data_IF_522935615503
#
_entry.id   IF_522935615503
#
_cell.length_a   1.000
_cell.length_b   1.000
_cell.length_c   1.000
_cell.angle_alpha   90.00
_cell.angle_beta   90.00
_cell.angle_gamma   90.00
#
_symmetry.space_group_name_H-M   'P 1'
#
loop_
_entity.id
_entity.type
_entity.pdbx_description
1 polymer ?
#
# COMPACT_ATOMS: atom_id res chain seq x y z
N UNK A 1 28.11 26.38 -0.40
CA UNK A 1 27.38 25.47 -0.42
C UNK A 1 25.77 26.22 -0.71
N UNK A 2 25.40 26.00 -2.39
CA UNK A 2 24.32 26.28 -2.62
C UNK A 2 23.13 25.26 -1.39
N UNK A 3 22.21 26.03 -1.15
CA UNK A 3 20.96 25.26 -0.54
C UNK A 3 20.72 23.71 -0.61
N UNK A 4 21.10 22.78 -0.10
CA UNK A 4 20.88 21.38 -0.51
C UNK A 4 19.28 20.93 -0.19
N UNK A 5 18.43 21.05 -0.84
CA UNK A 5 16.80 20.55 -0.84
C UNK A 5 16.90 19.46 0.61
N UNK A 6 16.50 19.95 1.60
CA UNK A 6 16.61 18.62 2.46
C UNK A 6 15.15 18.39 3.06
N UNK A 7 15.53 16.67 2.88
CA UNK A 7 14.45 16.10 2.86
C UNK A 7 13.16 17.13 4.10
N UNK A 8 12.09 16.93 4.00
CA UNK A 8 10.95 17.77 4.66
C UNK A 8 9.77 16.97 5.28
N UNK A 9 10.92 16.40 6.38
CA UNK A 9 10.11 15.24 6.79
C UNK A 9 8.82 15.52 7.91
N UNK A 10 8.14 16.67 7.61
CA UNK A 10 7.19 17.42 7.89
C UNK A 10 5.70 17.28 7.20
N UNK A 11 6.26 17.91 5.75
CA UNK A 11 5.58 18.10 4.49
C UNK A 11 5.57 16.79 4.32
N UNK A 12 6.39 15.91 4.06
CA UNK A 12 6.01 14.65 3.28
C UNK A 12 5.20 13.36 4.33
N UNK A 13 4.93 13.55 5.46
CA UNK A 13 4.41 13.22 6.60
C UNK A 13 2.98 13.99 6.32
N UNK A 14 2.45 15.18 6.43
CA UNK A 14 1.30 15.60 6.21
C UNK A 14 0.68 15.52 4.87
N UNK A 15 1.35 15.12 3.89
CA UNK A 15 0.96 14.83 2.65
C UNK A 15 0.79 13.02 2.38
N UNK A 16 1.48 12.58 3.40
CA UNK A 16 1.51 10.97 3.13
C UNK A 16 -0.41 10.32 3.98
N UNK A 17 -0.71 11.32 5.49
CA UNK A 17 -1.30 11.45 5.83
C UNK A 17 -2.62 11.24 4.92
N UNK A 18 -3.18 12.89 4.13
CA UNK A 18 -3.78 13.71 3.22
C UNK A 18 -4.44 12.41 2.21
N UNK A 19 -3.01 11.79 1.49
CA UNK A 19 -3.13 11.01 0.30
C UNK A 19 -3.89 10.02 0.56
N UNK A 20 -3.10 9.37 1.07
CA UNK A 20 -3.36 7.86 1.67
C UNK A 20 -5.32 7.82 1.92
N UNK A 21 -5.51 8.80 2.64
CA UNK A 21 -7.24 9.14 2.84
C UNK A 21 -8.12 9.49 1.34
N UNK A 22 -7.19 10.02 0.94
CA UNK A 22 -7.98 10.47 -0.15
C UNK A 22 -7.76 9.30 -1.52
N UNK A 23 -7.07 8.25 -1.24
CA UNK A 23 -7.13 7.25 -2.17
C UNK A 23 -7.78 6.39 -1.65
N UNK A 24 -8.41 5.99 0.15
CA UNK A 24 -8.68 5.35 0.10
C UNK A 24 -10.50 5.19 0.27
N UNK A 25 -10.65 6.51 -0.04
CA UNK A 25 -12.19 7.33 0.02
C UNK A 25 -12.77 6.71 -1.25
N UNK A 26 -11.92 6.21 -2.67
CA UNK A 26 -12.05 5.85 -3.77
C UNK A 26 -12.89 4.69 -3.88
N UNK A 27 -12.60 4.05 -3.07
CA UNK A 27 -13.03 2.39 -2.85
C UNK A 27 -14.15 2.46 -1.86
N UNK A 28 -15.06 3.25 -1.18
CA UNK A 28 -16.24 3.17 -0.85
C UNK A 28 -17.04 2.78 -1.24
N UNK A 29 -17.91 2.32 -2.81
CA UNK A 29 -18.71 2.15 -3.67
C UNK A 29 -18.73 0.52 -3.21
N UNK A 30 -20.21 0.07 -3.79
CA UNK A 30 -20.54 -1.07 -3.38
C UNK A 30 -19.95 -2.12 -4.62
N UNK A 31 -19.30 -1.37 -5.59
CA UNK A 31 -18.59 -2.39 -6.44
C UNK A 31 -17.65 -2.62 -5.70
N UNK A 32 -16.79 -2.57 -4.71
CA UNK A 32 -15.75 -2.84 -3.86
C UNK A 32 -15.92 -4.08 -3.21
N UNK A 33 -17.17 -3.43 -1.99
CA UNK A 33 -17.85 -4.26 -0.95
C UNK A 33 -19.16 -4.83 -0.96
N UNK A 34 -19.68 -5.14 -2.22
CA UNK A 34 -20.85 -5.08 -2.13
C UNK A 34 -21.87 -4.38 -1.37
N UNK A 35 -22.60 -5.52 -0.22
CA UNK A 35 -23.61 -4.91 0.51
C UNK A 35 -22.90 -4.47 2.07
N UNK A 36 -21.83 -5.00 1.99
CA UNK A 36 -21.16 -4.83 3.42
C UNK A 36 -20.80 -3.92 3.61
N UNK A 37 -21.02 -3.13 4.83
CA UNK A 37 -20.38 -2.26 5.42
C UNK A 37 -19.46 -2.71 6.53
N UNK A 38 -19.21 -4.05 7.20
CA UNK A 38 -18.77 -4.10 8.29
C UNK A 38 -17.14 -4.95 7.75
N UNK A 39 -16.65 -4.70 6.37
CA UNK A 39 -15.47 -5.28 5.86
C UNK A 39 -14.33 -4.18 5.88
N UNK A 40 -13.21 -4.51 5.99
CA UNK A 40 -11.97 -3.52 5.83
C UNK A 40 -10.42 -4.19 5.16
N UNK A 41 -9.88 -4.26 4.62
CA UNK A 41 -8.21 -4.63 4.21
C UNK A 41 -7.79 -3.71 4.77
N UNK A 42 -6.41 -4.03 5.02
CA UNK A 42 -5.33 -3.45 5.09
C UNK A 42 -4.47 -2.98 3.83
N UNK A 43 -4.27 -1.83 3.53
CA UNK A 43 -3.32 -1.67 2.27
C UNK A 43 -2.28 -0.73 2.71
N UNK A 44 -1.40 -1.51 2.39
CA UNK A 44 0.28 -0.32 1.88
C UNK A 44 -0.08 0.18 0.54
N UNK A 45 0.74 1.65 0.67
CA UNK A 45 0.74 2.26 -0.70
C UNK A 45 1.91 2.63 -0.58
N UNK A 46 2.77 2.18 -1.78
CA UNK A 46 3.93 3.10 -1.70
C UNK A 46 4.20 4.71 -2.62
N UNK A 47 4.61 5.43 -1.98
CA UNK A 47 4.90 6.90 -2.60
C UNK A 47 6.33 7.14 -2.74
N UNK A 48 6.60 7.82 -3.76
CA UNK A 48 8.00 8.34 -4.02
C UNK A 48 7.99 10.15 -3.98
N UNK A 49 8.44 10.64 -3.11
CA UNK A 49 8.90 12.47 -2.98
C UNK A 49 8.75 12.59 -4.57
N UNK A 50 8.23 13.82 -5.13
CA UNK A 50 9.15 14.45 -5.64
C UNK A 50 8.84 16.22 -5.57
N UNK A 51 9.28 17.47 -5.72
CA UNK A 51 8.99 18.56 -5.64
C UNK A 51 8.19 18.82 -4.47
N UNK A 52 7.85 18.49 -3.63
CA UNK A 52 6.77 19.05 -1.99
C UNK A 52 6.00 18.22 -2.60
N UNK A 53 5.80 17.32 -3.41
CA UNK A 53 4.27 16.44 -4.24
C UNK A 53 4.72 14.90 -3.59
N UNK A 54 3.71 13.81 -3.88
CA UNK A 54 4.12 12.45 -3.33
C UNK A 54 3.58 11.93 -5.21
N UNK A 55 4.11 10.40 -5.54
CA UNK A 55 3.68 10.06 -6.45
C UNK A 55 3.70 8.74 -6.08
N UNK A 56 2.49 8.39 -6.60
CA UNK A 56 2.15 6.61 -6.17
C UNK A 56 2.55 6.19 -7.08
N UNK A 57 3.45 4.62 -6.64
CA UNK A 57 4.04 3.89 -7.48
C UNK A 57 3.40 2.40 -7.52
N UNK A 58 3.08 1.73 -6.12
CA UNK A 58 2.10 0.29 -6.23
C UNK A 58 1.20 0.51 -4.83
N UNK A 59 0.44 -0.63 -4.91
CA UNK A 59 -0.65 -0.97 -3.72
C UNK A 59 -0.63 -2.44 -3.08
N UNK A 60 -0.43 -2.27 -2.78
CA UNK A 60 -0.48 -4.09 -1.64
C UNK A 60 -1.15 -4.35 -0.57
N UNK A 61 -2.23 -5.15 -1.11
CA UNK A 61 -3.11 -5.72 0.07
C UNK A 61 -2.42 -7.47 1.20
N UNK A 62 -1.80 -7.69 0.23
CA UNK A 62 -0.85 -8.77 1.06
C UNK A 62 0.45 -8.52 1.89
N UNK A 63 0.07 -7.36 2.76
CA UNK A 63 0.85 -6.45 3.46
C UNK A 63 2.22 -7.28 4.48
N UNK A 64 3.43 -7.28 4.25
CA UNK A 64 3.90 -8.08 5.48
C UNK A 64 4.48 -7.14 6.74
N UNK A 65 3.17 -7.52 7.64
CA UNK A 65 3.50 -6.76 8.35
C UNK A 65 4.51 -7.53 9.96
N UNK A 66 4.92 -6.60 9.98
CA UNK A 66 6.42 -7.25 10.97
C UNK A 66 6.30 -6.16 11.99
N UNK A 67 7.48 -7.25 13.51
CA UNK A 67 7.26 -6.61 14.84
C UNK A 67 7.68 -5.18 14.39
N UNK A 68 8.42 -4.44 13.75
CA UNK A 68 8.96 -3.01 13.58
C UNK A 68 8.06 -2.49 12.90
N UNK A 69 7.33 -2.41 12.55
CA UNK A 69 5.91 -1.72 12.21
C UNK A 69 4.68 -0.99 13.18
N UNK A 70 5.52 -2.13 14.21
CA UNK A 70 4.05 -1.65 15.40
C UNK A 70 4.00 -0.08 15.41
N UNK A 71 5.35 0.31 15.69
CA UNK A 71 5.16 1.79 16.11
C UNK A 71 4.55 2.95 15.18
N UNK A 72 4.34 2.75 14.03
CA UNK A 72 3.88 2.98 12.85
C UNK A 72 2.23 2.93 12.37
N UNK A 73 1.34 2.05 13.60
CA UNK A 73 -0.02 1.59 13.52
C UNK A 73 -0.13 2.33 14.50
N UNK A 74 -1.39 2.99 14.48
CA UNK A 74 -2.32 3.33 15.01
C UNK A 74 -3.65 2.35 15.46
N UNK A 75 -3.55 1.39 16.76
CA UNK A 75 -4.24 0.81 17.31
C UNK A 75 -5.46 1.47 18.03
N UNK A 76 -5.28 2.69 18.57
CA UNK A 76 -6.04 2.90 19.09
C UNK A 76 -6.91 3.67 18.47
N UNK A 77 -6.84 3.83 17.06
CA UNK A 77 -7.96 4.33 15.96
C UNK A 77 -8.65 3.69 15.43
N UNK A 78 -7.94 2.50 15.67
CA UNK A 78 -8.88 0.69 14.74
C UNK A 78 -9.89 0.75 16.22
N UNK A 79 -9.90 0.52 17.71
CA UNK A 79 -10.74 0.07 18.63
C UNK A 79 -11.68 1.20 18.67
N UNK A 80 -11.31 2.59 18.80
CA UNK A 80 -11.78 3.77 18.18
C UNK A 80 -13.34 3.47 17.41
N UNK A 81 -12.82 3.29 16.10
CA UNK A 81 -13.41 2.60 15.17
C UNK A 81 -14.87 1.84 15.35
N UNK A 82 -13.82 0.66 15.83
CA UNK A 82 -14.90 -0.70 16.54
C UNK A 82 -16.00 -0.17 17.57
N UNK A 83 -15.45 0.52 18.14
CA UNK A 83 -16.69 1.04 20.06
C UNK A 83 -17.36 2.24 18.68
N UNK A 84 -17.27 2.87 17.65
CA UNK A 84 -18.11 4.04 17.34
C UNK A 84 -19.47 3.32 16.41
N UNK A 85 -19.24 2.17 15.85
CA UNK A 85 -19.98 1.51 15.06
C UNK A 85 -20.97 0.18 15.69
N UNK A 86 -20.46 0.28 17.29
CA UNK A 86 -21.15 -0.78 18.07
C UNK A 86 -20.62 -2.59 17.89
N UNK A 87 -19.36 -2.55 16.86
CA UNK A 87 -18.65 -3.71 17.15
C UNK A 87 -18.36 -4.27 17.94
N UNK A 88 -18.80 -5.67 18.12
CA UNK A 88 -18.08 -6.33 19.67
C UNK A 88 -17.07 -7.61 19.21
N UNK A 89 -17.10 -8.23 18.11
CA UNK A 89 -16.07 -8.42 17.55
C UNK A 89 -15.39 -8.11 16.23
N UNK A 90 -14.29 -8.55 15.69
CA UNK A 90 -13.18 -8.25 15.18
C UNK A 90 -13.04 -9.68 14.30
N UNK A 91 -12.70 -10.42 12.96
CA UNK A 91 -12.38 -11.42 12.82
C UNK A 91 -11.39 -11.12 11.56
N UNK A 92 -10.13 -11.71 12.27
CA UNK A 92 -8.88 -11.03 11.51
C UNK A 92 -8.35 -12.38 10.66
N UNK A 93 -8.62 -11.94 9.49
CA UNK A 93 -8.55 -12.81 8.47
C UNK A 93 -7.05 -12.95 7.75
N UNK A 94 -6.39 -13.97 7.97
CA UNK A 94 -4.80 -14.17 7.96
C UNK A 94 -4.71 -15.41 7.28
N UNK A 95 -3.64 -15.05 6.11
CA UNK A 95 -3.00 -16.38 5.28
C UNK A 95 -2.49 -17.39 5.76
N UNK A 96 -3.01 -18.62 6.15
CA UNK A 96 -2.56 -19.88 6.79
C UNK A 96 -1.24 -20.10 6.25
N UNK A 97 -0.68 -20.12 5.14
CA UNK A 97 0.43 -20.18 4.41
C UNK A 97 1.61 -19.69 4.98
N UNK A 98 0.95 -17.83 5.24
CA UNK A 98 2.02 -16.81 5.57
C UNK A 98 2.14 -16.68 7.33
N UNK A 99 1.24 -16.74 8.18
CA UNK A 99 0.69 -16.82 9.18
C UNK A 99 1.71 -17.69 9.80
N UNK A 100 1.37 -18.92 9.47
CA UNK A 100 2.13 -20.46 10.04
C UNK A 100 3.42 -20.43 9.73
N UNK A 101 4.04 -19.87 8.74
CA UNK A 101 5.52 -20.52 8.24
C UNK A 101 6.52 -20.06 9.40
N UNK A 102 5.97 -19.65 10.44
CA UNK A 102 6.58 -19.80 11.79
C UNK A 102 6.26 -20.63 13.02
N UNK A 103 5.94 -22.14 12.81
CA UNK A 103 5.87 -23.36 13.56
C UNK A 103 7.31 -23.81 13.34
N UNK A 104 8.60 -24.03 13.69
CA UNK A 104 9.67 -23.98 13.38
C UNK A 104 10.40 -23.69 11.88
N UNK A 105 12.17 -23.50 12.43
CA UNK A 105 12.78 -23.05 11.38
C UNK A 105 12.79 -20.97 10.86
N UNK A 106 12.21 -20.40 12.18
CA UNK A 106 12.89 -18.81 12.22
C UNK A 106 12.31 -18.18 11.13
N UNK A 107 11.31 -18.12 10.22
CA UNK A 107 10.56 -17.60 9.48
C UNK A 107 9.58 -16.71 10.03
N UNK A 108 9.67 -15.45 10.17
CA UNK A 108 8.90 -14.28 10.45
C UNK A 108 7.36 -14.81 10.01
N UNK A 109 6.38 -14.84 10.81
CA UNK A 109 4.54 -14.52 10.20
C UNK A 109 4.53 -12.98 9.73
N UNK A 110 3.50 -13.26 8.84
CA UNK A 110 3.18 -12.13 8.46
C UNK A 110 1.33 -12.23 8.59
N UNK A 111 0.58 -11.35 9.39
CA UNK A 111 1.43 -10.62 10.40
C UNK A 111 2.03 -10.85 11.40
N UNK A 112 2.93 -10.41 12.10
CA UNK A 112 4.14 -10.95 13.12
C UNK A 112 3.43 -11.22 14.31
N UNK A 113 3.60 -12.30 15.02
CA UNK A 113 2.77 -12.52 16.29
C UNK A 113 2.82 -11.13 17.44
N UNK A 114 3.63 -10.65 17.91
CA UNK A 114 4.10 -9.28 18.35
C UNK A 114 2.65 -8.53 18.23
N UNK A 115 2.91 -7.92 16.45
CA UNK A 115 1.69 -6.90 16.06
C UNK A 115 0.03 -7.95 16.50
N UNK A 116 0.05 -9.14 16.30
CA UNK A 116 -1.38 -9.08 16.67
C UNK A 116 -1.57 -9.77 17.89
N UNK A 117 -1.00 -9.89 18.65
CA UNK A 117 -0.66 -9.90 20.22
C UNK A 117 -1.19 -8.73 21.15
N UNK A 118 -0.80 -7.42 20.14
CA UNK A 118 -0.53 -6.18 20.56
C UNK A 118 -2.57 -6.09 20.33
N UNK A 119 -2.26 -6.14 18.83
CA UNK A 119 -3.96 -5.78 18.33
C UNK A 119 -4.57 -6.46 18.90
N UNK A 120 -4.96 -7.98 19.64
CA UNK A 120 -5.88 -8.95 20.35
C UNK A 120 -5.80 -7.91 21.20
N UNK A 121 -4.53 -7.42 22.01
CA UNK A 121 -4.70 -6.52 23.66
C UNK A 121 -5.38 -5.39 23.80
N UNK A 122 -5.57 -5.00 22.49
CA UNK A 122 -6.04 -3.34 22.14
C UNK A 122 -7.52 -3.27 22.36
N UNK A 123 -7.83 -4.47 21.35
CA UNK A 123 -8.95 -4.68 20.90
C UNK A 123 -10.21 -5.48 22.46
N UNK A 124 -9.46 -6.30 23.10
CA UNK A 124 -9.95 -6.81 24.37
C UNK A 124 -9.71 -5.48 25.28
N UNK A 125 -8.71 -5.21 25.45
CA UNK A 125 -8.77 -4.00 26.20
C UNK A 125 -10.51 -2.97 26.34
N UNK A 126 -10.31 -3.15 25.15
CA UNK A 126 -11.73 -2.41 24.42
C UNK A 126 -12.94 -2.61 25.01
N UNK A 127 -12.90 -4.02 25.20
CA UNK A 127 -14.13 -4.96 25.03
C UNK A 127 -14.51 -5.51 23.56
N UNK A 128 -13.42 -5.74 22.42
CA UNK A 128 -13.82 -6.26 21.52
C UNK A 128 -13.03 -8.18 21.56
N UNK A 129 -13.91 -8.80 21.36
CA UNK A 129 -13.42 -9.94 20.91
C UNK A 129 -12.79 -10.16 19.72
N UNK A 130 -11.35 -10.82 19.55
CA UNK A 130 -10.50 -10.82 18.32
C UNK A 130 -10.44 -12.40 17.98
N UNK A 131 -10.75 -12.63 17.02
CA UNK A 131 -10.88 -14.33 16.21
C UNK A 131 -9.69 -14.00 14.80
N UNK A 132 -8.96 -15.09 15.32
CA UNK A 132 -8.53 -15.11 13.71
C UNK A 132 -9.40 -16.29 13.05
N UNK A 133 -9.74 -15.85 11.29
CA UNK A 133 -9.87 -16.80 10.07
C UNK A 133 -9.09 -17.31 9.20
N UNK A 134 -8.72 -18.55 9.09
CA UNK A 134 -7.34 -18.71 8.62
C UNK A 134 -7.80 -18.79 6.36
N UNK A 135 -7.59 -17.55 5.68
CA UNK A 135 -7.50 -17.43 4.35
C UNK A 135 -7.01 -18.60 3.61
N UNK A 136 -7.52 -19.60 2.53
CA UNK A 136 -7.57 -20.69 2.01
C UNK A 136 -6.05 -20.36 0.97
N UNK A 137 -5.73 -21.19 0.53
CA UNK A 137 -4.33 -21.19 -0.07
C UNK A 137 -4.62 -20.67 -1.60
N UNK A 138 -3.92 -19.69 -2.32
CA UNK A 138 -4.18 -18.43 -2.99
C UNK A 138 -4.01 -19.70 -4.22
N UNK A 139 -4.73 -19.86 -5.07
CA UNK A 139 -5.70 -19.17 -5.87
C UNK A 139 -7.40 -19.17 -5.58
N UNK A 140 -7.35 -20.20 -4.29
CA UNK A 140 -8.70 -19.97 -3.70
C UNK A 140 -9.20 -18.55 -3.26
N UNK A 141 -10.24 -18.35 -3.82
CA UNK A 141 -11.04 -17.09 -2.87
C UNK A 141 -11.33 -17.61 -1.71
N UNK A 142 -11.34 -16.28 -0.67
CA UNK A 142 -11.93 -16.44 0.96
C UNK A 142 -12.91 -16.35 0.65
N UNK A 143 -13.46 -17.42 1.47
CA UNK A 143 -14.80 -17.96 1.49
C UNK A 143 -16.06 -16.77 2.28
N UNK A 144 -17.07 -16.58 1.63
CA UNK A 144 -17.86 -15.81 2.64
C UNK A 144 -17.91 -16.34 4.02
N UNK A 145 -17.76 -14.85 5.27
CA UNK A 145 -17.80 -15.45 6.51
C UNK A 145 -19.25 -14.75 7.28
N UNK A 146 -19.75 -16.10 7.58
CA UNK A 146 -21.21 -15.26 8.34
C UNK A 146 -20.97 -14.36 9.46
N UNK A 147 -21.54 -13.12 9.41
CA UNK A 147 -21.23 -12.62 10.67
C UNK A 147 -22.20 -11.68 11.12
N UNK A 148 -22.46 -11.76 12.28
CA UNK A 148 -24.14 -10.54 12.47
C UNK A 148 -23.35 -9.32 12.44
N UNK A 149 -24.60 -8.40 12.87
CA UNK A 149 -24.38 -6.76 12.37
C UNK A 149 -23.05 -6.01 13.74
N UNK A 150 -22.73 -6.85 14.44
CA UNK A 150 -21.55 -6.62 15.52
C UNK A 150 -20.52 -7.01 15.46
N UNK A 151 -20.25 -7.46 13.92
CA UNK A 151 -19.13 -8.28 13.73
C UNK A 151 -18.15 -7.53 12.55
N UNK A 152 -17.08 -7.18 12.77
CA UNK A 152 -16.22 -6.45 11.76
C UNK A 152 -14.96 -7.40 11.30
N UNK A 153 -14.88 -7.59 9.60
CA UNK A 153 -13.88 -8.40 9.40
C UNK A 153 -12.82 -7.53 8.63
N UNK A 154 -11.77 -8.14 9.19
CA UNK A 154 -10.56 -7.11 9.27
C UNK A 154 -9.23 -8.08 7.99
N UNK A 155 -9.52 -7.71 6.71
CA UNK A 155 -8.09 -8.86 5.92
C UNK A 155 -7.03 -7.82 6.05
N UNK A 156 -6.25 -9.02 5.83
CA UNK A 156 -4.23 -9.31 5.83
C UNK A 156 -3.92 -9.52 4.78
N UNK A 157 -5.22 -10.50 4.01
CA UNK A 157 -4.68 -11.34 3.34
C UNK A 157 -4.99 -11.21 2.07
N UNK A 158 -4.38 -11.34 0.80
CA UNK A 158 -5.18 -11.64 -0.83
C UNK A 158 -6.15 -12.37 -0.92
N UNK A 159 -7.21 -11.70 -1.48
CA UNK A 159 -8.51 -12.32 -2.20
C UNK A 159 -8.62 -12.52 -3.24
N UNK A 160 -8.07 -13.75 -4.70
CA UNK A 160 -8.17 -13.09 -5.98
C UNK A 160 -9.66 -12.66 -6.67
N UNK A 161 -10.94 -12.87 -5.42
CA UNK A 161 -12.70 -12.06 -6.09
C UNK A 161 -12.45 -10.88 -5.32
N UNK A 162 -11.46 -10.24 -4.73
CA UNK A 162 -11.72 -9.09 -4.26
C UNK A 162 -11.33 -7.72 -5.52
N UNK A 163 -12.10 -6.67 -5.77
CA UNK A 163 -11.50 -6.05 -7.42
C UNK A 163 -10.49 -5.20 -6.39
N UNK A 164 -10.57 -4.85 -4.79
CA UNK A 164 -9.34 -3.81 -4.66
C UNK A 164 -8.38 -4.63 -5.08
N UNK A 165 -7.86 -6.05 -4.64
CA UNK A 165 -6.73 -7.35 -5.01
C UNK A 165 -6.78 -7.22 -6.11
N UNK A 166 -7.46 -7.28 -6.92
CA UNK A 166 -6.96 -7.22 -8.47
C UNK A 166 -6.17 -6.03 -8.85
N UNK A 167 -6.25 -4.71 -8.48
CA UNK A 167 -5.77 -3.62 -8.34
C UNK A 167 -4.10 -3.84 -8.04
N UNK A 168 -3.93 -4.28 -6.90
CA UNK A 168 -2.41 -4.91 -6.05
C UNK A 168 -2.27 -5.62 -6.96
N UNK A 169 -2.70 -6.77 -7.73
CA UNK A 169 -2.08 -8.00 -8.35
C UNK A 169 -1.62 -7.24 -9.51
N UNK A 170 -2.53 -6.05 -10.63
CA UNK A 170 -2.46 -5.63 -11.83
C UNK A 170 -1.76 -3.54 -11.60
N UNK A 171 -0.66 -3.37 -11.37
CA UNK A 171 -0.45 -1.86 -11.53
C UNK A 171 -1.20 -1.05 -12.69
N UNK A 172 -1.78 -1.74 -13.84
CA UNK A 172 -2.16 -0.79 -15.05
C UNK A 172 -4.11 -0.64 -14.63
N UNK A 173 -4.13 -1.52 -13.61
CA UNK A 173 -6.07 -1.68 -13.07
C UNK A 173 -5.54 -0.59 -11.98
N UNK A 174 -4.49 -0.45 -11.11
CA UNK A 174 -4.39 0.71 -10.50
C UNK A 174 -4.12 2.00 -10.89
N UNK A 175 -3.47 1.70 -12.23
CA UNK A 175 -3.56 3.37 -12.57
C UNK A 175 -4.38 3.73 -13.13
N UNK A 176 -5.10 3.30 -14.37
CA UNK A 176 -6.49 3.44 -14.73
C UNK A 176 -7.60 3.58 -13.77
N UNK A 177 -7.63 2.51 -12.50
CA UNK A 177 -8.84 3.45 -11.35
C UNK A 177 -7.99 5.21 -10.95
N UNK A 178 -6.79 5.35 -10.85
CA UNK A 178 -6.39 6.66 -10.43
C UNK A 178 -6.94 7.45 -11.12
N UNK A 179 -6.15 7.39 -12.49
CA UNK A 179 -7.20 8.44 -13.65
C UNK A 179 -8.75 8.56 -13.89
N UNK A 180 -9.44 7.79 -13.52
CA UNK A 180 -10.78 7.37 -13.42
C UNK A 180 -11.42 8.50 -12.40
N UNK A 181 -10.71 8.01 -11.19
CA UNK A 181 -11.10 9.04 -10.22
C UNK A 181 -10.82 10.17 -10.01
N UNK A 182 -10.12 10.95 -11.01
CA UNK A 182 -9.61 12.56 -11.12
C UNK A 182 -8.29 12.28 -10.63
N UNK A 183 -7.52 11.53 -9.52
CA UNK A 183 -6.39 11.40 -8.84
C UNK A 183 -5.10 11.44 -10.18
N UNK A 184 -5.12 12.05 -11.19
CA UNK A 184 -4.06 11.83 -12.20
C UNK A 184 -2.57 12.42 -11.52
N UNK A 185 -2.22 13.49 -10.73
CA UNK A 185 -1.56 14.10 -9.99
C UNK A 185 -0.56 13.10 -9.46
N UNK A 186 -1.30 12.13 -8.71
CA UNK A 186 -0.54 11.31 -7.65
C UNK A 186 0.28 10.38 -8.77
N UNK A 187 -0.37 10.07 -9.93
CA UNK A 187 0.16 9.33 -10.90
C UNK A 187 2.32 9.87 -11.59
N UNK A 188 2.98 9.27 -11.42
CA UNK A 188 4.52 9.41 -12.07
C UNK A 188 3.99 10.27 -13.59
N UNK A 189 4.83 11.30 -13.88
CA UNK A 189 4.83 11.29 -15.10
C UNK A 189 5.41 10.42 -15.90
N UNK A 190 5.26 10.09 -17.46
CA UNK A 190 5.27 9.13 -18.29
C UNK A 190 5.93 9.27 -19.73
N UNK A 191 6.38 9.28 -20.68
CA UNK A 191 6.28 9.24 -21.92
C UNK A 191 7.58 9.88 -22.07
N UNK A 192 7.79 10.54 -22.83
CA UNK A 192 8.88 11.12 -24.38
C UNK A 192 10.08 12.44 -23.38
N UNK A 193 8.83 13.53 -22.90
CA UNK A 193 9.21 14.95 -22.57
C UNK A 193 9.81 15.04 -21.10
N UNK A 194 9.82 13.94 -20.62
CA UNK A 194 10.46 13.52 -19.16
C UNK A 194 12.20 13.53 -19.82
N UNK A 195 12.80 13.43 -20.70
CA UNK A 195 14.13 13.43 -21.56
C UNK A 195 14.65 14.50 -21.59
N UNK A 196 13.96 15.91 -21.95
CA UNK A 196 14.05 17.33 -22.58
C UNK A 196 14.98 17.29 -21.30
N UNK A 197 14.23 17.78 -19.98
CA UNK A 197 15.05 18.76 -18.89
C UNK A 197 16.45 17.60 -18.00
N UNK A 198 17.42 18.41 -18.01
CA UNK A 198 18.88 18.11 -17.35
C UNK A 198 18.85 18.84 -16.14
N UNK A 199 18.61 18.25 -15.29
CA UNK A 199 19.61 19.24 -13.80
C UNK A 199 20.93 19.44 -14.03
N UNK A 200 21.10 20.62 -13.86
CA UNK A 200 22.66 20.35 -14.00
C UNK A 200 23.59 20.50 -12.40
N UNK A 201 23.02 20.19 -11.55
CA UNK A 201 23.35 19.67 -10.79
C UNK A 201 24.20 17.75 -10.72
N UNK A 202 25.20 17.90 -10.95
CA UNK A 202 25.58 16.40 -11.40
C UNK A 202 25.98 15.16 -10.59
N UNK A 203 25.21 15.24 -8.79
CA UNK A 203 25.38 14.98 -7.97
C UNK A 203 24.34 13.84 -7.59
N UNK A 204 23.04 14.36 -8.74
CA UNK A 204 20.94 13.74 -8.02
C UNK A 204 21.17 13.34 -9.26
N UNK A 205 20.51 12.03 -9.40
CA UNK A 205 20.05 11.69 -10.68
C UNK A 205 18.80 11.95 -11.07
N UNK A 206 18.59 12.11 -12.85
CA UNK A 206 17.63 13.19 -12.96
C UNK A 206 16.24 12.55 -13.26
N UNK A 207 15.80 10.91 -13.23
CA UNK A 207 15.30 10.23 -13.43
C UNK A 207 15.41 8.85 -12.30
N UNK A 208 14.14 8.65 -11.58
CA UNK A 208 13.60 7.61 -10.93
C UNK A 208 13.11 6.48 -11.74
N UNK A 209 13.11 5.31 -11.38
CA UNK A 209 12.41 4.64 -12.73
C UNK A 209 11.83 3.16 -12.02
N UNK A 210 10.48 2.60 -11.36
CA UNK A 210 10.00 1.54 -11.12
C UNK A 210 10.38 0.57 -11.93
N UNK A 211 10.31 -0.82 -12.18
CA UNK A 211 10.24 -1.86 -13.07
C UNK A 211 8.92 -2.31 -12.20
N UNK A 212 7.65 -2.33 -12.67
CA UNK A 212 6.92 -2.57 -12.15
C UNK A 212 6.07 -4.56 -11.81
N UNK A 213 7.67 -4.68 -12.99
CA UNK A 213 7.10 -6.24 -12.67
C UNK A 213 8.13 -7.22 -11.17
N UNK A 214 9.04 -6.26 -10.69
CA UNK A 214 9.69 -6.57 -9.60
C UNK A 214 9.60 -5.92 -7.84
N UNK A 215 9.48 -6.36 -7.31
CA UNK A 215 8.95 -5.87 -5.93
C UNK A 215 9.93 -5.89 -4.86
N UNK A 216 9.58 -5.99 -3.88
CA UNK A 216 10.19 -6.39 -2.13
C UNK A 216 11.61 -4.98 -2.32
N UNK A 217 11.24 -3.89 -2.83
CA UNK A 217 12.96 -2.93 -2.68
C UNK A 217 13.58 -3.19 -3.76
N UNK A 218 13.47 -3.95 -4.75
CA UNK A 218 13.77 -3.73 -6.23
C UNK A 218 13.29 -3.68 -7.77
N UNK A 219 13.83 -3.27 -8.35
CA UNK A 219 13.65 -2.20 -9.65
C UNK A 219 13.11 -0.75 -9.70
N UNK A 220 13.73 -0.46 -8.56
CA UNK A 220 14.14 1.09 -8.46
C UNK A 220 15.49 1.37 -9.00
N UNK A 221 15.14 2.29 -10.06
CA UNK A 221 16.85 2.66 -10.66
C UNK A 221 17.02 3.76 -11.01
N UNK A 222 17.86 4.51 -10.52
CA UNK A 222 18.40 5.91 -10.65
C UNK A 222 18.92 6.61 -11.90
N UNK A 223 19.08 7.32 -12.63
CA UNK A 223 19.53 7.49 -13.79
C UNK A 223 19.62 9.10 -14.03
N UNK A 224 21.01 8.89 -14.88
CA UNK A 224 21.29 10.53 -15.22
C UNK A 224 21.52 10.24 -16.76
N UNK A 225 20.93 11.70 -17.39
CA UNK A 225 20.21 11.64 -18.78
C UNK A 225 22.21 12.28 -19.87
N UNK A 226 22.86 11.22 -20.35
CA UNK A 226 23.88 11.45 -20.46
C UNK A 226 24.09 11.58 -22.04
N UNK A 227 22.97 11.82 -22.95
CA UNK A 227 22.81 11.61 -24.45
C UNK A 227 21.59 10.72 -24.94
N UNK A 228 21.58 10.55 -26.37
CA UNK A 228 21.07 9.93 -27.06
C UNK A 228 20.68 8.47 -26.62
N UNK A 229 21.68 8.01 -26.41
CA UNK A 229 21.46 6.74 -25.31
C UNK A 229 20.62 6.50 -24.75
N UNK A 230 20.53 6.84 -23.80
CA UNK A 230 19.59 7.48 -22.46
C UNK A 230 18.02 7.48 -23.20
N UNK A 231 18.40 8.39 -23.86
CA UNK A 231 16.82 8.48 -24.83
C UNK A 231 15.95 7.65 -25.36
N UNK A 232 16.97 6.50 -26.15
CA UNK A 232 16.93 5.36 -26.83
C UNK A 232 16.58 4.68 -25.90
N UNK A 233 16.76 4.29 -25.26
CA UNK A 233 17.13 2.94 -24.28
C UNK A 233 15.04 3.55 -23.39
N UNK A 234 14.63 4.58 -22.97
CA UNK A 234 13.74 4.78 -22.16
C UNK A 234 12.82 4.83 -23.47
N UNK A 235 12.56 5.11 -24.53
CA UNK A 235 11.73 4.86 -25.67
C UNK A 235 10.78 3.53 -25.58
N UNK A 236 12.12 2.55 -25.46
CA UNK A 236 11.71 0.75 -25.88
C UNK A 236 11.16 0.58 -24.67
N UNK A 237 11.33 0.75 -23.35
CA UNK A 237 10.62 0.74 -21.75
C UNK A 237 9.27 0.96 -21.20
N UNK A 238 8.51 2.16 -22.44
CA UNK A 238 7.70 3.09 -21.38
C UNK A 238 7.61 3.74 -20.33
N UNK A 239 8.10 4.83 -20.36
CA UNK A 239 8.80 5.34 -19.40
C UNK A 239 8.65 5.78 -18.21
N UNK A 240 8.94 5.28 -17.72
CA UNK A 240 9.12 5.28 -15.92
C UNK A 240 9.33 6.43 -15.08
N UNK A 241 8.21 7.00 -14.15
CA UNK A 241 8.70 7.97 -13.38
C UNK A 241 9.68 9.05 -13.62
N UNK A 242 9.34 10.49 -13.82
CA UNK A 242 10.22 11.30 -13.30
C UNK A 242 9.71 11.95 -12.20
N UNK A 243 11.09 11.92 -11.24
CA UNK A 243 10.73 13.00 -10.21
C UNK A 243 10.96 13.97 -10.45
N UNK A 244 10.75 15.37 -10.46
CA UNK A 244 10.96 16.45 -10.79
C UNK A 244 11.16 17.01 -8.92
N UNK A 245 11.82 17.77 -8.96
CA UNK A 245 12.81 18.68 -8.04
C UNK A 245 12.27 19.48 -7.24
#
# INVERSE_FOLDING_TARGET
MKDRYVYDENLYKELLDEKIVEISRTFFGEEYWGNTNNHGVIIAYDFIPSNKELKLLEMNTNVGIFKEYIPYFDFLALSKFCRKNGFKKVIGVVSKHWYNRGWGAGRSSTPSKDFMSLLENMLYSSGIKFELFPAPKYPAPIPEIDTDDNTFVLRFSFDPESKIDEMASDKSLLIDHIKKVGLSSLLPLNGDSLLDEKYEDSSFPDIVLKNPQLDNRRGVEFWKISGDKTKEFFKKRGIVSRLPQ
#
